data_IF_072085794246
#
_entry.id   IF_072085794246
#
_cell.length_a   1.000
_cell.length_b   1.000
_cell.length_c   1.000
_cell.angle_alpha   90.00
_cell.angle_beta   90.00
_cell.angle_gamma   90.00
#
_symmetry.space_group_name_H-M   'P 1'
#
loop_
_entity.id
_entity.type
_entity.pdbx_description
1 polymer ?
#
# COMPACT_ATOMS: atom_id res chain seq x y z
N UNK A 1 22.27 -21.68 12.26
CA UNK A 1 23.02 -21.23 11.40
C UNK A 1 22.55 -20.06 10.73
N UNK A 2 23.00 -19.15 10.35
CA UNK A 2 22.85 -18.17 9.20
C UNK A 2 23.29 -18.65 8.01
N UNK A 3 22.60 -18.98 6.71
CA UNK A 3 23.38 -19.46 5.60
C UNK A 3 23.90 -18.13 5.13
N UNK A 4 25.46 -17.54 5.04
CA UNK A 4 25.70 -16.86 4.22
C UNK A 4 25.72 -17.41 2.81
N UNK A 5 24.91 -16.87 2.26
CA UNK A 5 25.21 -16.99 0.56
C UNK A 5 25.45 -15.08 0.87
N UNK A 6 26.79 -14.74 0.18
CA UNK A 6 26.82 -13.38 -0.22
C UNK A 6 26.37 -13.17 -1.35
N UNK A 7 25.41 -12.53 -1.36
CA UNK A 7 24.38 -12.08 -2.54
C UNK A 7 25.48 -10.95 -2.77
N UNK A 8 25.80 -11.26 -4.29
CA UNK A 8 26.48 -9.80 -4.62
C UNK A 8 25.29 -9.11 -5.25
N UNK A 9 25.40 -7.49 -4.77
CA UNK A 9 24.60 -6.85 -5.22
C UNK A 9 25.54 -5.90 -6.37
N UNK A 10 24.70 -5.27 -7.23
CA UNK A 10 23.07 -5.40 -8.28
C UNK A 10 22.73 -6.75 -8.38
N UNK A 11 21.75 -7.52 -8.46
CA UNK A 11 21.06 -8.80 -8.96
C UNK A 11 19.97 -8.26 -9.32
N UNK A 12 19.26 -9.20 -10.36
CA UNK A 12 17.90 -9.22 -10.56
C UNK A 12 16.98 -9.30 -9.68
N UNK A 13 15.93 -9.30 -10.23
CA UNK A 13 15.19 -10.11 -8.80
C UNK A 13 14.32 -11.25 -9.55
N UNK A 14 14.76 -12.13 -9.15
CA UNK A 14 14.28 -13.87 -9.47
C UNK A 14 13.19 -13.71 -9.54
N UNK A 15 12.47 -14.84 -10.68
CA UNK A 15 11.20 -15.36 -11.27
C UNK A 15 10.27 -15.61 -10.44
N UNK A 16 10.99 -15.17 -8.87
CA UNK A 16 9.43 -16.17 -7.93
C UNK A 16 9.45 -14.33 -7.18
N UNK A 17 10.14 -13.73 -6.79
CA UNK A 17 9.92 -12.77 -6.40
C UNK A 17 9.13 -11.52 -7.17
N UNK A 18 9.59 -11.22 -8.93
CA UNK A 18 8.89 -10.64 -9.70
C UNK A 18 7.33 -11.15 -9.55
N UNK A 19 7.20 -12.24 -9.84
CA UNK A 19 5.79 -12.99 -9.42
C UNK A 19 5.08 -12.50 -8.47
N UNK A 20 5.28 -12.35 -7.35
CA UNK A 20 4.74 -11.69 -5.92
C UNK A 20 4.62 -10.50 -5.94
N UNK A 21 5.50 -9.22 -6.47
CA UNK A 21 5.62 -8.13 -7.02
C UNK A 21 4.62 -7.28 -7.49
N UNK A 22 4.34 -8.79 -8.66
CA UNK A 22 3.45 -8.37 -9.96
C UNK A 22 2.12 -9.36 -9.48
N UNK A 23 1.82 -9.71 -8.56
CA UNK A 23 0.16 -10.20 -8.18
C UNK A 23 0.17 -8.71 -7.16
N UNK A 24 0.66 -7.90 -6.82
CA UNK A 24 0.26 -6.62 -6.31
C UNK A 24 0.23 -5.48 -7.06
N UNK A 25 0.34 -5.55 -8.24
CA UNK A 25 0.51 -4.49 -9.18
C UNK A 25 -0.54 -5.35 -10.53
N UNK A 26 -1.53 -4.92 -11.03
CA UNK A 26 -3.12 -5.37 -11.44
C UNK A 26 -2.53 -4.59 -13.10
N UNK A 27 -1.69 -5.43 -14.26
CA UNK A 27 -1.43 -4.52 -15.59
C UNK A 27 -2.23 -3.82 -16.52
N UNK A 28 -3.85 -4.31 -16.23
CA UNK A 28 -5.21 -3.42 -16.70
C UNK A 28 -4.75 -2.53 -15.90
N UNK A 29 -4.13 -1.61 -15.03
CA UNK A 29 -4.92 -0.67 -14.75
C UNK A 29 -3.67 0.11 -14.70
N UNK A 30 -3.43 1.53 -15.63
CA UNK A 30 -2.29 2.31 -16.40
C UNK A 30 -1.19 2.74 -15.43
N UNK A 31 -1.70 3.01 -13.85
CA UNK A 31 -0.97 3.69 -13.11
C UNK A 31 0.21 2.48 -12.38
N UNK A 32 -0.80 1.51 -12.28
CA UNK A 32 0.21 0.17 -11.63
C UNK A 32 1.20 -0.58 -13.10
N UNK A 33 0.67 -0.94 -14.24
CA UNK A 33 1.43 -0.71 -15.28
C UNK A 33 2.41 0.03 -15.11
N UNK A 34 2.27 1.38 -15.13
CA UNK A 34 3.82 1.81 -15.39
C UNK A 34 4.78 1.76 -14.05
N UNK A 35 3.92 1.13 -12.89
CA UNK A 35 5.26 0.66 -11.69
C UNK A 35 5.77 -0.64 -12.20
N UNK A 36 5.21 -1.36 -12.72
CA UNK A 36 5.54 -2.83 -13.30
C UNK A 36 6.54 -1.83 -14.60
N UNK A 37 6.22 -1.57 -14.98
CA UNK A 37 7.51 -0.98 -16.48
C UNK A 37 8.72 -0.77 -15.61
N UNK A 38 8.44 0.42 -14.73
CA UNK A 38 9.94 0.37 -13.93
C UNK A 38 10.34 -0.65 -13.04
N UNK A 39 9.69 -0.88 -12.56
CA UNK A 39 10.32 -2.34 -11.51
C UNK A 39 11.29 -3.10 -12.51
N UNK A 40 10.71 -3.60 -13.71
CA UNK A 40 11.22 -4.44 -14.58
C UNK A 40 12.59 -3.73 -15.01
N UNK A 41 13.01 -2.68 -15.36
CA UNK A 41 14.47 -2.12 -15.46
C UNK A 41 14.99 -1.89 -14.06
N UNK A 42 14.95 -2.24 -12.84
CA UNK A 42 15.68 -2.11 -11.63
C UNK A 42 16.48 -3.18 -11.43
N UNK A 43 17.54 -3.21 -10.22
CA UNK A 43 18.05 -4.41 -9.97
C UNK A 43 17.71 -4.24 -8.35
N UNK A 44 17.72 -5.26 -7.69
CA UNK A 44 17.86 -5.38 -6.06
C UNK A 44 19.36 -5.04 -5.94
N UNK A 45 19.48 -3.52 -5.61
CA UNK A 45 20.87 -2.97 -5.33
C UNK A 45 21.19 -3.60 -3.63
N UNK A 46 20.47 -3.51 -2.59
CA UNK A 46 20.64 -4.30 -1.41
C UNK A 46 19.50 -4.44 -0.71
N UNK A 47 19.13 -4.80 0.45
CA UNK A 47 18.40 -4.83 1.59
C UNK A 47 18.21 -3.48 2.56
N UNK A 48 16.73 -3.18 3.04
CA UNK A 48 16.29 -2.26 3.63
C UNK A 48 16.73 -2.60 4.89
N UNK A 49 15.95 -1.64 5.91
CA UNK A 49 15.68 -2.00 7.24
C UNK A 49 15.30 -3.58 7.89
N UNK A 50 14.55 -3.64 7.27
CA UNK A 50 13.80 -4.61 8.03
C UNK A 50 14.25 -6.02 8.09
N UNK A 51 15.42 -6.44 7.21
CA UNK A 51 16.07 -7.46 6.89
C UNK A 51 15.97 -8.34 5.61
N UNK A 52 16.31 -10.03 5.18
CA UNK A 52 16.55 -9.99 3.85
C UNK A 52 15.29 -10.22 2.68
N UNK A 53 14.01 -9.74 3.41
CA UNK A 53 12.44 -9.98 3.09
C UNK A 53 12.32 -8.59 2.34
N UNK A 54 13.43 -7.43 2.68
CA UNK A 54 12.89 -5.98 2.61
C UNK A 54 14.33 -5.38 1.48
N UNK A 55 13.65 -5.45 0.19
CA UNK A 55 14.14 -4.97 -1.03
C UNK A 55 14.60 -3.84 -0.83
N UNK A 56 15.61 -3.13 -1.23
CA UNK A 56 15.71 -2.04 -2.10
C UNK A 56 16.23 -1.96 -3.89
N UNK A 57 14.86 -1.73 -4.61
CA UNK A 57 15.44 -1.52 -6.36
C UNK A 57 15.81 -0.56 -6.67
N UNK A 58 16.53 -0.45 -7.75
CA UNK A 58 17.50 0.69 -7.61
C UNK A 58 18.55 0.71 -9.12
N UNK A 59 19.03 1.66 -9.52
CA UNK A 59 19.53 1.61 -10.39
C UNK A 59 21.21 1.22 -10.20
N UNK A 60 22.01 0.25 -11.09
CA UNK A 60 23.27 0.39 -11.03
C UNK A 60 24.19 1.27 -10.56
N UNK A 61 24.61 1.04 -9.35
CA UNK A 61 25.94 1.86 -8.85
C UNK A 61 24.95 3.00 -7.63
N UNK A 62 23.52 3.14 -7.76
CA UNK A 62 23.14 3.72 -6.61
C UNK A 62 23.50 3.37 -4.94
N UNK A 63 23.30 4.19 -4.43
CA UNK A 63 23.58 4.10 -2.57
C UNK A 63 22.39 3.72 -1.83
N UNK A 64 22.21 2.93 -0.95
CA UNK A 64 21.28 3.18 -0.43
C UNK A 64 21.66 4.10 0.87
N UNK A 65 20.29 4.90 0.94
CA UNK A 65 20.24 5.81 2.25
C UNK A 65 19.16 5.07 3.34
N UNK A 66 20.01 4.22 4.49
CA UNK A 66 19.16 3.77 5.25
C UNK A 66 18.86 4.32 6.26
N UNK A 67 18.98 5.83 6.26
CA UNK A 67 18.60 7.34 7.19
C UNK A 67 17.35 8.11 6.96
N UNK A 68 16.66 7.65 6.04
CA UNK A 68 15.65 8.21 4.86
C UNK A 68 14.32 7.18 5.73
N UNK A 69 13.04 7.80 5.66
CA UNK A 69 11.67 7.00 6.22
C UNK A 69 11.58 6.45 5.04
N UNK A 70 10.99 5.08 5.26
CA UNK A 70 10.24 4.36 4.14
C UNK A 70 9.13 5.26 3.73
N UNK A 71 9.56 5.36 1.77
CA UNK A 71 8.19 6.54 1.90
C UNK A 71 7.13 5.71 1.56
N UNK A 72 5.42 6.40 1.43
CA UNK A 72 4.36 5.72 1.68
C UNK A 72 3.98 4.66 1.26
N UNK A 73 3.07 3.70 1.16
CA UNK A 73 2.74 2.12 0.24
C UNK A 73 1.89 2.37 -0.64
N UNK A 74 2.32 2.27 -1.69
CA UNK A 74 1.37 2.49 -3.32
C UNK A 74 0.77 1.43 -3.60
N UNK A 75 1.41 -0.16 -3.18
CA UNK A 75 0.65 -1.17 -3.19
C UNK A 75 0.47 -2.43 -1.90
N UNK A 76 -0.04 -3.30 -1.65
CA UNK A 76 -0.02 -4.63 -0.98
C UNK A 76 -0.61 -5.53 -1.56
N UNK A 77 -0.37 -6.83 -1.48
CA UNK A 77 -0.86 -8.11 -1.62
C UNK A 77 -0.87 -9.13 -0.63
N UNK A 78 -1.75 -9.81 -0.46
CA UNK A 78 -1.65 -11.38 0.42
C UNK A 78 -1.80 -12.54 -0.51
N UNK A 79 -0.86 -13.11 -0.67
CA UNK A 79 -0.74 -14.54 -1.35
C UNK A 79 -1.22 -15.69 -0.66
N UNK A 80 -1.57 -16.25 -0.53
CA UNK A 80 -2.36 -17.99 0.01
C UNK A 80 -2.17 -18.73 -0.43
N UNK A 81 -1.13 -19.57 0.62
CA UNK A 81 -0.53 -21.08 0.11
C UNK A 81 -1.22 -21.87 0.68
N UNK A 82 -1.20 -23.47 0.12
CA UNK A 82 -1.69 -24.45 1.61
C UNK A 82 -0.48 -24.26 2.97
N UNK A 83 0.63 -24.32 2.99
CA UNK A 83 1.51 -23.92 4.12
C UNK A 83 1.56 -22.84 4.55
N UNK A 84 0.83 -21.45 4.04
CA UNK A 84 1.26 -20.40 4.70
C UNK A 84 0.64 -19.29 4.08
N UNK A 85 1.23 -18.00 4.21
CA UNK A 85 1.00 -16.61 3.40
C UNK A 85 2.28 -15.92 3.45
N UNK A 86 2.20 -15.39 2.10
CA UNK A 86 3.20 -14.11 2.19
C UNK A 86 2.73 -12.82 1.86
N UNK A 87 2.99 -11.79 2.17
CA UNK A 87 2.77 -10.62 2.49
C UNK A 87 3.31 -9.50 1.45
N UNK A 88 3.73 -8.93 0.46
CA UNK A 88 3.61 -7.79 -0.50
C UNK A 88 3.46 -6.67 0.23
N UNK A 89 3.97 -5.80 0.57
CA UNK A 89 3.89 -4.18 0.66
C UNK A 89 5.07 -3.72 -0.62
N UNK A 90 4.77 -2.82 -1.68
CA UNK A 90 5.69 -2.09 -2.39
C UNK A 90 5.07 -0.59 -2.06
N UNK A 91 6.38 -0.22 -1.39
CA UNK A 91 6.34 1.70 -1.20
C UNK A 91 6.75 2.49 -2.62
N UNK A 92 6.36 3.57 -2.49
CA UNK A 92 6.62 4.42 -3.90
C UNK A 92 7.73 4.93 -4.09
N UNK A 93 8.01 4.85 -5.79
CA UNK A 93 9.25 5.22 -5.50
C UNK A 93 9.94 6.73 -5.12
N UNK A 94 11.34 6.83 -4.84
CA UNK A 94 11.41 7.72 -4.50
C UNK A 94 13.24 7.81 -4.63
N UNK A 95 13.09 9.15 -5.67
CA UNK A 95 14.89 9.37 -6.14
C UNK A 95 15.45 7.82 -6.58
N UNK A 96 14.57 7.14 -7.81
CA UNK A 96 14.50 6.09 -8.55
C UNK A 96 14.55 4.88 -8.11
N UNK A 97 14.31 4.41 -6.94
CA UNK A 97 14.76 3.56 -5.68
C UNK A 97 13.06 3.37 -5.27
N UNK A 98 12.54 2.12 -5.55
CA UNK A 98 11.61 1.29 -4.52
C UNK A 98 11.91 0.63 -4.22
N UNK A 99 11.44 0.70 -2.60
CA UNK A 99 11.37 -0.31 -1.52
C UNK A 99 10.39 -1.38 -1.68
N UNK A 100 10.38 -2.74 -1.52
CA UNK A 100 9.70 -3.54 -1.40
C UNK A 100 9.83 -5.18 -0.33
N UNK A 101 8.68 -5.21 0.30
CA UNK A 101 8.88 -5.84 1.53
C UNK A 101 8.21 -7.15 1.08
N UNK A 102 8.96 -8.31 1.46
CA UNK A 102 8.06 -9.72 0.97
C UNK A 102 8.18 -10.57 1.96
N UNK A 103 7.64 -10.95 3.49
CA UNK A 103 7.36 -11.73 4.65
C UNK A 103 6.62 -12.63 4.41
N UNK A 104 6.99 -13.64 4.62
CA UNK A 104 6.33 -15.02 4.48
C UNK A 104 5.67 -15.27 5.86
N UNK A 105 4.78 -15.86 6.27
CA UNK A 105 4.29 -16.45 7.92
C UNK A 105 3.89 -17.87 7.49
N UNK A 106 4.04 -18.53 8.61
CA UNK A 106 4.05 -20.09 8.73
C UNK A 106 4.63 -20.61 8.10
N UNK A 107 5.95 -20.73 7.46
CA UNK A 107 6.82 -21.42 6.19
C UNK A 107 8.17 -20.67 7.01
N UNK A 108 9.07 -21.50 7.60
CA UNK A 108 10.16 -21.39 7.51
C UNK A 108 11.47 -21.41 6.33
N UNK A 109 11.01 -21.69 5.00
CA UNK A 109 11.02 -21.88 4.11
C UNK A 109 9.90 -21.94 2.92
N UNK A 110 10.01 -21.08 1.61
CA UNK A 110 9.11 -20.91 1.39
C UNK A 110 9.32 -21.90 0.19
N UNK A 111 8.60 -23.16 0.05
CA UNK A 111 8.91 -23.93 -1.08
C UNK A 111 8.94 -23.82 -2.67
N UNK A 112 9.34 -24.83 -3.63
CA UNK A 112 9.64 -24.01 -4.65
C UNK A 112 8.35 -24.50 -5.49
N UNK A 113 7.53 -25.48 -5.31
CA UNK A 113 6.58 -26.40 -5.95
C UNK A 113 4.89 -25.40 -5.44
N UNK A 114 5.14 -24.43 -5.08
CA UNK A 114 3.56 -24.11 -4.63
C UNK A 114 2.91 -23.64 -5.19
N UNK A 115 1.43 -24.34 -5.42
CA UNK A 115 0.45 -24.02 -6.21
C UNK A 115 -0.49 -22.48 -5.24
N UNK A 116 -0.49 -21.29 -6.28
CA UNK A 116 -1.00 -20.09 -5.53
C UNK A 116 -2.76 -20.68 -5.43
N UNK A 117 -2.71 -20.68 -4.17
CA UNK A 117 -4.65 -21.11 -3.42
C UNK A 117 -5.34 -19.58 -3.70
N UNK A 118 -4.92 -18.35 -3.19
CA UNK A 118 -5.41 -16.89 -3.69
C UNK A 118 -4.64 -15.85 -3.66
N UNK A 119 -5.01 -14.76 -4.20
CA UNK A 119 -4.01 -13.26 -4.03
C UNK A 119 -5.45 -12.46 -3.57
N UNK A 120 -4.83 -11.58 -2.98
CA UNK A 120 -5.90 -10.31 -2.66
C UNK A 120 -4.79 -9.24 -1.97
N UNK A 121 -5.60 -8.18 -3.40
CA UNK A 121 -4.70 -6.93 -3.32
C UNK A 121 -5.93 -5.35 -3.10
N UNK A 122 -5.71 -4.74 -2.94
CA UNK A 122 -6.85 -3.64 -3.02
C UNK A 122 -6.45 -2.92 -4.92
N UNK A 123 -4.98 -3.42 -5.18
CA UNK A 123 -5.06 -2.48 -6.04
C UNK A 123 -6.16 -2.80 -7.24
N UNK A 124 -6.72 -4.19 -6.90
CA UNK A 124 -7.77 -4.56 -8.22
C UNK A 124 -9.32 -3.57 -7.50
N UNK A 125 -8.96 -3.50 -6.52
CA UNK A 125 -10.67 -2.40 -6.33
C UNK A 125 -10.91 -1.65 -7.26
N UNK A 126 -11.90 -1.37 -7.36
CA UNK A 126 -12.76 -0.06 -7.82
C UNK A 126 -13.76 0.11 -7.22
N UNK A 127 -14.32 1.50 -7.59
CA UNK A 127 -15.73 2.16 -6.79
C UNK A 127 -16.96 1.32 -6.91
N UNK A 128 -17.84 1.13 -6.11
CA UNK A 128 -18.57 -0.10 -6.29
C UNK A 128 -18.92 -1.50 -5.57
N UNK A 129 -17.34 -2.17 -5.81
CA UNK A 129 -17.23 -3.40 -5.00
C UNK A 129 -16.99 -3.07 -3.51
N UNK A 130 -17.35 -4.45 -3.06
CA UNK A 130 -17.04 -5.07 -1.46
C UNK A 130 -15.06 -4.54 -1.26
N UNK A 131 -14.70 -4.90 0.12
CA UNK A 131 -13.54 -5.06 0.64
C UNK A 131 -12.60 -6.49 -0.26
N UNK A 132 -11.72 -6.47 -0.81
CA UNK A 132 -11.15 -7.35 -1.98
C UNK A 132 -11.07 -8.72 -0.72
N UNK A 133 -10.60 -8.80 0.44
CA UNK A 133 -10.28 -9.96 1.14
C UNK A 133 -11.60 -10.37 2.07
N UNK A 134 -12.40 -9.93 2.37
CA UNK A 134 -13.36 -10.22 2.98
C UNK A 134 -14.99 -10.12 2.65
N UNK A 135 -15.16 -9.33 1.73
CA UNK A 135 -16.14 -8.88 1.19
C UNK A 135 -16.99 -7.91 2.25
N UNK A 136 -15.80 -7.36 3.33
CA UNK A 136 -16.52 -6.53 3.64
C UNK A 136 -17.28 -5.19 3.09
N UNK A 137 -17.98 -4.39 3.82
CA UNK A 137 -18.72 -2.77 3.40
C UNK A 137 -17.70 -1.92 3.19
N UNK A 138 -17.38 -1.12 2.52
CA UNK A 138 -16.86 0.12 1.97
C UNK A 138 -17.73 1.28 2.12
N UNK A 139 -17.34 2.54 2.64
CA UNK A 139 -18.44 3.61 2.45
C UNK A 139 -17.71 4.15 1.35
N UNK A 140 -18.32 4.86 0.40
CA UNK A 140 -17.24 5.16 -0.50
C UNK A 140 -17.77 6.87 -0.30
N UNK A 141 -16.92 8.18 -0.40
CA UNK A 141 -17.48 8.89 -0.71
C UNK A 141 -16.75 9.67 -1.72
N UNK A 142 -17.91 10.26 -2.62
CA UNK A 142 -16.79 10.82 -4.16
C UNK A 142 -16.68 12.56 -3.78
N UNK A 143 -15.18 12.44 -4.11
CA UNK A 143 -14.65 13.50 -4.37
C UNK A 143 -14.85 14.71 -5.52
N UNK A 144 -14.83 14.19 -6.57
CA UNK A 144 -15.09 14.37 -7.28
C UNK A 144 -15.69 13.37 -8.61
N UNK A 145 -16.95 13.58 -9.41
CA UNK A 145 -17.90 12.75 -9.66
C UNK A 145 -16.98 12.09 -10.59
N UNK A 146 -17.20 10.57 -10.48
CA UNK A 146 -16.59 9.92 -11.41
C UNK A 146 -14.81 10.44 -11.70
N UNK A 147 -14.53 10.95 -10.88
CA UNK A 147 -12.49 11.10 -11.49
C UNK A 147 -11.60 10.66 -9.85
N UNK A 148 -12.91 11.22 -8.67
CA UNK A 148 -11.95 10.66 -7.46
C UNK A 148 -13.00 10.35 -6.34
N UNK A 149 -12.81 8.80 -5.95
CA UNK A 149 -13.48 8.40 -4.76
C UNK A 149 -12.54 8.39 -3.48
N UNK A 150 -13.15 8.86 -2.35
CA UNK A 150 -12.65 8.41 -0.85
C UNK A 150 -13.09 7.51 -0.39
N UNK A 151 -12.53 6.05 -0.28
CA UNK A 151 -12.93 4.91 0.25
C UNK A 151 -12.45 4.69 2.00
N UNK A 152 -13.26 4.14 2.05
CA UNK A 152 -13.40 3.75 4.11
C UNK A 152 -13.88 2.48 4.27
N UNK A 153 -12.87 1.55 4.37
CA UNK A 153 -12.84 0.19 4.94
C UNK A 153 -12.74 -0.22 6.66
N UNK A 154 -14.00 -0.07 7.19
CA UNK A 154 -14.55 -0.32 8.36
C UNK A 154 -13.28 -1.08 9.31
N UNK A 155 -13.76 -2.49 9.06
CA UNK A 155 -13.18 -3.70 8.54
C UNK A 155 -11.90 -4.27 8.71
N UNK A 156 -11.42 -3.18 8.14
CA UNK A 156 -9.76 -3.72 7.61
C UNK A 156 -8.84 -2.43 8.01
N UNK A 157 -9.84 -1.17 9.05
CA UNK A 157 -9.36 -0.23 9.46
C UNK A 157 -8.38 0.15 8.16
N UNK A 158 -9.07 0.52 6.98
CA UNK A 158 -8.51 1.29 5.95
C UNK A 158 -8.99 2.37 5.36
N UNK A 159 -8.21 3.64 4.85
CA UNK A 159 -8.55 4.64 4.27
C UNK A 159 -7.77 4.48 3.04
N UNK A 160 -8.21 5.17 2.05
CA UNK A 160 -7.77 5.03 0.21
C UNK A 160 -8.39 6.01 -0.78
N UNK A 161 -7.58 6.34 -1.24
CA UNK A 161 -8.72 7.40 -2.78
C UNK A 161 -7.91 6.60 -3.98
N UNK A 162 -9.29 6.41 -4.50
CA UNK A 162 -9.23 5.71 -5.59
C UNK A 162 -9.19 6.80 -6.88
N UNK A 163 -8.47 6.98 -8.08
CA UNK A 163 -8.12 8.08 -8.97
C UNK A 163 -8.41 7.23 -10.18
N UNK A 164 -9.54 7.79 -10.86
CA UNK A 164 -10.13 6.70 -12.06
C UNK A 164 -8.99 7.21 -13.71
N UNK A 165 -8.49 7.88 -13.24
CA UNK A 165 -7.24 8.05 -14.55
C UNK A 165 -5.75 7.11 -14.58
N UNK A 166 -5.72 7.15 -13.51
CA UNK A 166 -4.36 6.02 -13.00
C UNK A 166 -5.18 4.80 -12.67
N UNK A 167 -6.37 4.76 -12.27
CA UNK A 167 -6.76 3.05 -11.91
C UNK A 167 -6.17 3.35 -10.33
N UNK A 168 -5.32 3.65 -9.58
CA UNK A 168 -4.32 3.44 -8.41
C UNK A 168 -5.57 3.69 -7.23
N UNK A 169 -5.29 3.05 -6.06
CA UNK A 169 -5.27 3.08 -5.11
C UNK A 169 -4.46 3.42 -4.14
N UNK A 170 -4.63 4.78 -3.58
CA UNK A 170 -3.75 5.64 -2.97
C UNK A 170 -3.61 5.65 -1.54
N UNK A 171 -2.64 4.57 -0.49
CA UNK A 171 -3.46 4.73 0.81
C UNK A 171 -2.93 5.69 1.43
N UNK A 172 -4.16 5.93 2.52
CA UNK A 172 -4.39 7.45 3.25
C UNK A 172 -3.62 6.79 5.29
N UNK A 173 -2.20 6.99 5.38
CA UNK A 173 -2.21 7.19 6.88
C UNK A 173 -3.36 7.31 8.02
N UNK A 174 -4.21 7.04 8.27
CA UNK A 174 -5.40 7.08 8.95
C UNK A 174 -4.97 8.56 9.90
N UNK A 175 -4.39 7.88 11.07
CA UNK A 175 -3.74 8.73 11.92
C UNK A 175 -3.79 10.36 11.58
N UNK A 176 -2.98 10.20 10.52
CA UNK A 176 -2.86 11.88 10.08
C UNK A 176 -3.94 12.33 9.65
N UNK A 177 -4.83 11.65 8.90
CA UNK A 177 -6.08 12.03 8.56
C UNK A 177 -7.05 12.22 9.40
N UNK A 178 -7.44 11.40 10.29
CA UNK A 178 -8.07 11.55 11.32
C UNK A 178 -7.65 12.83 12.48
N UNK A 179 -6.55 13.20 12.06
CA UNK A 179 -5.90 14.68 13.11
C UNK A 179 -6.57 15.39 12.31
N UNK A 180 -6.01 15.78 10.86
CA UNK A 180 -7.18 16.80 10.34
C UNK A 180 -8.40 16.79 10.16
N UNK A 181 -9.47 15.91 10.46
CA UNK A 181 -10.61 15.88 10.61
C UNK A 181 -10.57 16.22 12.11
N UNK A 182 -10.29 15.93 12.85
CA UNK A 182 -10.25 16.29 14.19
C UNK A 182 -10.30 17.83 14.33
N UNK A 183 -8.98 18.63 13.85
CA UNK A 183 -8.71 19.81 13.80
C UNK A 183 -10.09 20.77 13.18
N UNK A 184 -10.61 20.31 11.96
CA UNK A 184 -11.58 20.85 11.79
C UNK A 184 -12.72 21.03 12.58
N UNK A 185 -13.27 19.53 12.37
CA UNK A 185 -14.40 19.63 13.66
C UNK A 185 -14.23 20.64 14.93
N UNK A 186 -13.39 21.06 14.94
CA UNK A 186 -12.85 21.40 16.58
C UNK A 186 -13.37 20.86 17.46
N UNK A 187 -12.69 19.22 17.47
CA UNK A 187 -13.59 18.80 18.39
C UNK A 187 -11.99 18.72 19.83
N UNK A 188 -12.61 19.32 20.80
CA UNK A 188 -11.37 19.18 21.55
C UNK A 188 -11.41 18.00 22.99
N UNK A 189 -12.25 17.34 22.45
CA UNK A 189 -12.37 16.27 23.71
C UNK A 189 -11.32 15.12 23.29
N UNK A 190 -10.02 14.81 24.09
CA UNK A 190 -8.95 14.04 24.10
C UNK A 190 -9.43 12.73 23.72
N UNK A 191 -10.86 12.31 24.66
CA UNK A 191 -10.78 11.09 24.44
C UNK A 191 -11.05 10.22 23.13
N UNK A 192 -12.06 11.60 22.24
CA UNK A 192 -11.92 11.24 21.02
C UNK A 192 -11.19 11.95 19.91
N UNK A 193 -10.48 13.16 19.98
CA UNK A 193 -9.47 13.60 19.22
C UNK A 193 -7.89 12.71 18.89
N UNK A 194 -7.82 11.93 20.08
CA UNK A 194 -6.76 11.43 19.81
C UNK A 194 -6.94 9.54 19.78
N UNK A 195 -7.97 9.51 18.59
CA UNK A 195 -8.53 7.99 19.16
C UNK A 195 -8.44 7.94 17.74
N UNK A 196 -7.76 7.32 16.87
CA UNK A 196 -8.47 7.37 15.33
C UNK A 196 -8.87 6.14 14.76
N UNK A 197 -8.80 5.10 15.76
CA UNK A 197 -9.49 4.35 15.77
C UNK A 197 -11.78 4.62 15.42
N UNK A 198 -11.47 5.37 16.35
CA UNK A 198 -13.06 5.80 16.37
C UNK A 198 -13.54 6.17 14.84
N UNK A 199 -12.60 6.41 13.71
CA UNK A 199 -13.54 6.95 12.32
C UNK A 199 -13.70 5.44 12.09
N UNK A 200 -13.95 4.17 12.41
CA UNK A 200 -14.27 3.08 12.01
C UNK A 200 -15.29 2.47 12.75
N UNK A 201 -14.75 2.62 14.22
CA UNK A 201 -16.17 2.29 15.12
C UNK A 201 -17.62 2.93 15.16
N UNK A 202 -17.53 4.13 14.38
CA UNK A 202 -18.51 5.22 14.65
C UNK A 202 -18.44 5.72 13.57
N UNK A 203 -18.15 5.35 12.24
CA UNK A 203 -18.16 5.88 10.59
C UNK A 203 -19.25 6.30 10.44
N UNK A 204 -20.51 5.91 10.83
CA UNK A 204 -21.71 6.84 11.15
C UNK A 204 -22.55 8.18 11.72
N UNK A 205 -21.56 8.64 12.12
CA UNK A 205 -21.12 10.03 13.00
C UNK A 205 -20.25 10.68 12.13
N UNK A 206 -19.86 10.28 10.73
CA UNK A 206 -19.05 11.35 9.81
C UNK A 206 -19.81 11.67 8.66
N UNK A 207 -20.33 13.26 8.72
CA UNK A 207 -20.79 13.09 7.33
C UNK A 207 -20.08 13.29 5.49
N UNK A 208 -20.71 12.64 5.20
CA UNK A 208 -19.38 12.56 3.76
C UNK A 208 -19.18 14.12 3.22
N UNK A 209 -19.72 15.06 3.80
CA UNK A 209 -18.67 16.59 3.75
C UNK A 209 -17.81 16.64 4.56
N UNK A 210 -17.98 16.35 5.98
CA UNK A 210 -16.91 16.43 6.59
C UNK A 210 -15.62 15.34 6.30
N UNK A 211 -15.78 14.39 5.73
CA UNK A 211 -15.09 13.50 5.62
C UNK A 211 -14.31 14.24 4.04
N UNK A 212 -15.18 14.39 3.41
CA UNK A 212 -14.58 15.27 1.97
C UNK A 212 -13.53 16.62 2.31
N UNK A 213 -14.34 17.49 3.51
CA UNK A 213 -13.12 18.92 4.10
C UNK A 213 -12.29 18.07 4.56
N UNK A 214 -11.65 16.97 5.55
CA UNK A 214 -10.76 16.19 6.08
C UNK A 214 -9.59 15.93 5.01
N UNK A 215 -10.01 15.57 4.11
CA UNK A 215 -9.31 14.94 2.88
C UNK A 215 -8.86 16.18 2.27
N UNK A 216 -9.62 16.74 1.78
CA UNK A 216 -9.17 18.25 1.01
C UNK A 216 -7.60 18.89 1.86
N UNK A 217 -7.93 18.89 3.39
CA UNK A 217 -7.06 20.01 4.50
C UNK A 217 -5.55 18.81 4.11
N UNK A 218 -5.74 17.41 4.51
CA UNK A 218 -4.65 16.59 4.24
C UNK A 218 -4.27 16.85 3.02
N UNK A 219 -5.09 16.41 1.94
CA UNK A 219 -4.60 16.68 0.55
C UNK A 219 -3.14 17.79 0.25
N UNK A 220 -3.46 19.07 1.13
CA UNK A 220 -2.57 20.14 0.74
C UNK A 220 -1.37 19.72 1.15
N UNK A 221 -1.18 19.11 2.06
CA UNK A 221 0.18 18.04 3.02
C UNK A 221 0.45 17.07 1.94
N UNK A 222 -0.18 15.95 1.94
CA UNK A 222 -0.09 14.72 1.04
C UNK A 222 0.38 15.47 -0.50
N UNK A 223 -0.53 15.68 -1.15
CA UNK A 223 -0.12 16.47 -3.16
C UNK A 223 -0.44 15.59 -3.87
N UNK A 224 -0.58 13.88 -3.40
CA UNK A 224 -0.78 13.08 -4.49
C UNK A 224 -1.70 12.99 -5.43
N UNK A 225 -3.42 13.71 -4.83
CA UNK A 225 -3.96 13.45 -5.57
C UNK A 225 -4.41 14.89 -6.13
N UNK A 226 -4.24 14.71 -7.34
CA UNK A 226 -4.83 16.78 -7.94
C UNK A 226 -6.38 16.32 -8.36
N UNK A 227 -6.79 17.04 -7.66
CA UNK A 227 -8.27 17.68 -7.32
C UNK A 227 -8.83 18.41 -8.14
#
# INVERSE_FOLDING_TARGET
MPHNIEENFPRELTPREKNWIFAALPENKLGYKQYRDIIENLLVIGYGRFGEGNLILGEKGDTIDLEVSSTPILAVATITFDVGKIYITIHEELENQIEVDIKGTGMDKIPDDLREAKVWTYSNWVPGEKAPFDKSDIREVHLVENQIVLAIAPVHKKVWVYNYLSGINHFIPVTNYYNEMMILMNNKNSETALNPGRLFSNLSEFTDEQLVQGFLVYNKYWQRVKL
#
